data_IF_786775528804
#
_entry.id   IF_786775528804
#
_cell.length_a   1.000
_cell.length_b   1.000
_cell.length_c   1.000
_cell.angle_alpha   90.00
_cell.angle_beta   90.00
_cell.angle_gamma   90.00
#
_symmetry.space_group_name_H-M   'P 1'
#
loop_
_entity.id
_entity.type
_entity.pdbx_description
1 polymer ?
2 non-polymer ?
3 non-polymer ?
4 non-polymer ?
5 water ?
#
# COMPACT_ATOMS: atom_id res chain seq x y z
N UNK A 5 -26.24 6.04 10.33
CA UNK A 5 -26.14 5.50 8.97
C UNK A 5 -24.75 5.78 8.41
N UNK A 6 -24.20 6.92 8.84
CA UNK A 6 -22.94 7.40 8.29
C UNK A 6 -21.75 6.52 8.63
N UNK A 7 -21.86 5.69 9.68
CA UNK A 7 -20.80 4.73 10.00
C UNK A 7 -20.92 3.44 9.19
N UNK A 8 -21.95 3.30 8.36
CA UNK A 8 -22.12 2.14 7.50
C UNK A 8 -22.18 2.64 6.06
N UNK A 9 -21.04 2.86 5.41
CA UNK A 9 -21.06 3.41 4.06
C UNK A 9 -21.51 2.38 3.03
N UNK A 10 -22.31 2.85 2.07
CA UNK A 10 -22.55 2.09 0.86
C UNK A 10 -21.29 2.12 -0.02
N UNK A 11 -20.91 0.99 -0.63
CA UNK A 11 -19.70 0.98 -1.46
C UNK A 11 -19.72 2.05 -2.54
N UNK A 12 -18.55 2.68 -2.75
CA UNK A 12 -18.45 3.77 -3.71
C UNK A 12 -18.81 3.32 -5.11
N UNK A 13 -18.49 2.06 -5.44
CA UNK A 13 -18.87 1.55 -6.76
C UNK A 13 -20.36 1.70 -7.00
N UNK A 14 -21.17 1.51 -5.95
CA UNK A 14 -22.63 1.72 -6.06
C UNK A 14 -22.97 3.21 -6.14
N UNK A 15 -22.42 4.01 -5.22
CA UNK A 15 -22.72 5.43 -5.17
C UNK A 15 -22.26 6.17 -6.41
N UNK A 16 -21.25 5.64 -7.11
CA UNK A 16 -20.67 6.30 -8.27
C UNK A 16 -21.39 5.99 -9.56
N UNK A 17 -22.27 4.97 -9.58
CA UNK A 17 -22.89 4.56 -10.82
C UNK A 17 -23.74 5.68 -11.38
N UNK A 18 -23.32 6.26 -12.50
CA UNK A 18 -24.09 7.26 -13.22
C UNK A 18 -24.08 8.66 -12.65
N UNK A 19 -23.35 8.94 -11.57
CA UNK A 19 -23.46 10.25 -10.95
C UNK A 19 -22.66 11.28 -11.72
N UNK A 20 -23.10 12.54 -11.63
CA UNK A 20 -22.42 13.67 -12.24
C UNK A 20 -21.83 14.61 -11.21
N UNK A 21 -22.09 14.39 -9.92
CA UNK A 21 -21.43 15.10 -8.84
C UNK A 21 -21.07 14.09 -7.76
N UNK A 22 -19.89 14.18 -7.17
CA UNK A 22 -19.56 13.33 -6.02
C UNK A 22 -20.47 13.64 -4.85
N UNK A 23 -21.04 12.63 -4.19
CA UNK A 23 -21.78 12.90 -2.95
C UNK A 23 -20.94 13.69 -1.96
N UNK A 24 -21.63 14.46 -1.11
CA UNK A 24 -20.94 15.44 -0.28
C UNK A 24 -19.86 14.82 0.61
N UNK A 25 -20.08 13.58 1.08
CA UNK A 25 -19.12 13.00 2.03
C UNK A 25 -17.75 12.71 1.41
N UNK A 26 -17.61 12.80 0.09
CA UNK A 26 -16.31 12.61 -0.54
C UNK A 26 -15.59 13.91 -0.90
N UNK A 27 -16.24 15.06 -0.75
CA UNK A 27 -15.67 16.31 -1.26
C UNK A 27 -14.73 16.92 -0.24
N UNK A 28 -13.49 17.11 -0.65
CA UNK A 28 -12.44 17.69 0.16
C UNK A 28 -12.60 19.20 0.26
N UNK A 29 -12.13 19.76 1.39
CA UNK A 29 -11.98 21.21 1.49
C UNK A 29 -11.03 21.70 0.40
N UNK A 30 -11.27 22.91 -0.09
CA UNK A 30 -10.60 23.36 -1.30
C UNK A 30 -9.08 23.28 -1.18
N UNK A 31 -8.53 23.62 0.00
CA UNK A 31 -7.08 23.59 0.14
C UNK A 31 -6.53 22.17 0.22
N UNK A 32 -7.37 21.18 0.46
CA UNK A 32 -6.93 19.79 0.53
C UNK A 32 -7.07 19.06 -0.79
N UNK A 33 -7.61 19.73 -1.81
CA UNK A 33 -7.93 19.06 -3.05
C UNK A 33 -6.66 18.77 -3.86
N UNK A 34 -6.66 17.70 -4.65
CA UNK A 34 -5.57 17.51 -5.61
C UNK A 34 -5.56 18.68 -6.59
N UNK A 35 -4.44 19.40 -6.60
CA UNK A 35 -4.37 20.68 -7.27
C UNK A 35 -4.84 21.85 -6.43
N UNK A 36 -5.31 21.60 -5.21
CA UNK A 36 -5.76 22.62 -4.25
C UNK A 36 -6.70 23.63 -4.93
N UNK A 37 -7.80 23.10 -5.45
CA UNK A 37 -8.80 23.89 -6.13
C UNK A 37 -8.74 23.73 -7.64
N UNK A 38 -7.53 23.57 -8.17
CA UNK A 38 -7.29 23.58 -9.60
C UNK A 38 -7.35 22.16 -10.18
N UNK A 39 -7.03 22.04 -11.46
CA UNK A 39 -7.01 20.77 -12.17
C UNK A 39 -5.60 20.26 -12.46
N UNK A 40 -4.56 20.84 -11.86
CA UNK A 40 -3.18 20.35 -12.00
C UNK A 40 -2.81 19.61 -10.72
N UNK A 41 -2.80 18.29 -10.78
CA UNK A 41 -2.71 17.52 -9.53
C UNK A 41 -1.24 17.33 -9.09
N UNK A 42 -0.34 17.04 -10.02
CA UNK A 42 1.02 16.64 -9.64
C UNK A 42 2.02 17.02 -10.71
N UNK A 43 3.30 16.96 -10.34
CA UNK A 43 4.45 17.19 -11.21
C UNK A 43 4.98 15.87 -11.75
N UNK A 44 5.48 15.89 -12.98
CA UNK A 44 6.16 14.71 -13.51
C UNK A 44 7.37 14.39 -12.65
N UNK A 45 7.62 13.10 -12.46
CA UNK A 45 8.78 12.67 -11.69
C UNK A 45 10.04 12.94 -12.51
N UNK A 46 11.00 13.71 -11.99
CA UNK A 46 12.21 13.98 -12.77
C UNK A 46 13.12 12.76 -12.88
N UNK A 47 13.98 12.79 -13.89
CA UNK A 47 14.94 11.73 -14.11
C UNK A 47 16.07 11.89 -13.10
N UNK A 48 16.66 10.77 -12.65
CA UNK A 48 16.37 9.41 -13.11
C UNK A 48 15.16 8.77 -12.42
N UNK A 49 14.34 8.08 -13.21
CA UNK A 49 13.23 7.31 -12.66
C UNK A 49 13.79 6.15 -11.85
N UNK A 50 13.29 5.89 -10.64
CA UNK A 50 13.85 4.80 -9.82
C UNK A 50 13.35 3.45 -10.29
N UNK A 51 14.23 2.70 -10.96
CA UNK A 51 13.93 1.37 -11.49
C UNK A 51 15.05 0.43 -11.09
N UNK A 52 14.70 -0.75 -10.58
CA UNK A 52 15.69 -1.69 -10.07
C UNK A 52 15.47 -3.03 -10.73
N UNK A 53 16.51 -3.56 -11.37
CA UNK A 53 16.51 -4.89 -11.94
C UNK A 53 16.75 -5.88 -10.81
N UNK A 54 15.68 -6.54 -10.37
CA UNK A 54 15.76 -7.39 -9.19
C UNK A 54 16.68 -8.60 -9.41
N UNK A 55 16.86 -9.03 -10.66
CA UNK A 55 17.72 -10.18 -10.92
C UNK A 55 19.20 -9.84 -10.81
N UNK A 56 19.55 -8.56 -10.85
CA UNK A 56 20.93 -8.11 -10.81
C UNK A 56 21.24 -7.32 -9.54
N UNK A 57 20.52 -7.61 -8.46
CA UNK A 57 20.68 -6.82 -7.24
C UNK A 57 22.02 -7.05 -6.55
N UNK A 58 22.78 -8.06 -6.96
CA UNK A 58 24.13 -8.29 -6.44
C UNK A 58 25.20 -7.50 -7.19
N UNK A 59 24.89 -6.95 -8.37
CA UNK A 59 25.82 -6.06 -9.04
C UNK A 59 25.89 -4.73 -8.33
N UNK A 60 27.09 -4.15 -8.28
CA UNK A 60 27.29 -2.93 -7.49
C UNK A 60 26.49 -1.76 -8.03
N UNK A 61 26.41 -1.62 -9.35
CA UNK A 61 25.69 -0.48 -9.92
C UNK A 61 24.19 -0.59 -9.68
N UNK A 62 23.66 -1.82 -9.67
CA UNK A 62 22.23 -1.99 -9.39
C UNK A 62 21.93 -1.73 -7.91
N UNK A 63 22.77 -2.25 -7.01
CA UNK A 63 22.63 -1.94 -5.59
C UNK A 63 22.69 -0.44 -5.36
N UNK A 64 23.56 0.25 -6.09
CA UNK A 64 23.63 1.70 -5.99
C UNK A 64 22.33 2.35 -6.44
N UNK A 65 21.71 1.81 -7.49
CA UNK A 65 20.42 2.34 -7.93
C UNK A 65 19.37 2.15 -6.85
N UNK A 66 19.36 0.99 -6.21
CA UNK A 66 18.39 0.77 -5.13
C UNK A 66 18.61 1.77 -4.01
N UNK A 67 19.86 1.95 -3.58
CA UNK A 67 20.14 2.90 -2.50
C UNK A 67 19.72 4.32 -2.88
N UNK A 68 20.06 4.75 -4.09
CA UNK A 68 19.68 6.09 -4.53
C UNK A 68 18.16 6.25 -4.51
N UNK A 69 17.44 5.25 -4.99
CA UNK A 69 15.99 5.32 -5.00
C UNK A 69 15.43 5.43 -3.59
N UNK A 70 15.96 4.63 -2.66
CA UNK A 70 15.43 4.67 -1.29
C UNK A 70 15.72 6.00 -0.62
N UNK A 71 16.91 6.58 -0.86
CA UNK A 71 17.20 7.89 -0.28
C UNK A 71 16.30 8.97 -0.87
N UNK A 72 16.05 8.90 -2.18
CA UNK A 72 15.36 9.97 -2.88
C UNK A 72 13.85 9.89 -2.67
N UNK A 73 13.27 8.73 -2.96
CA UNK A 73 11.83 8.57 -3.03
C UNK A 73 11.25 7.69 -1.93
N UNK A 74 12.05 6.79 -1.36
CA UNK A 74 11.47 5.77 -0.51
C UNK A 74 10.68 4.71 -1.25
N UNK A 75 10.84 4.65 -2.57
CA UNK A 75 10.18 3.63 -3.38
C UNK A 75 10.95 3.48 -4.68
N UNK A 76 10.61 2.43 -5.43
CA UNK A 76 11.21 2.17 -6.73
C UNK A 76 10.37 1.16 -7.50
N UNK A 77 10.46 1.24 -8.83
CA UNK A 77 9.90 0.22 -9.69
C UNK A 77 10.88 -0.93 -9.79
N UNK A 78 10.36 -2.15 -10.00
CA UNK A 78 11.21 -3.32 -10.15
C UNK A 78 10.87 -4.04 -11.46
N UNK A 79 11.91 -4.38 -12.22
CA UNK A 79 11.84 -5.30 -13.35
C UNK A 79 12.51 -6.62 -12.97
N UNK A 80 12.37 -7.60 -13.85
CA UNK A 80 12.99 -8.91 -13.68
C UNK A 80 12.71 -9.46 -12.28
N UNK A 81 11.45 -9.38 -11.88
CA UNK A 81 11.01 -9.71 -10.54
C UNK A 81 10.55 -11.15 -10.39
N UNK A 82 10.58 -11.95 -11.46
CA UNK A 82 10.27 -13.37 -11.34
C UNK A 82 8.80 -13.71 -11.41
N UNK A 83 7.92 -12.75 -11.67
CA UNK A 83 6.49 -12.99 -11.72
C UNK A 83 6.01 -12.93 -13.16
N UNK A 84 5.43 -14.02 -13.64
CA UNK A 84 4.93 -14.09 -15.00
C UNK A 84 3.85 -13.04 -15.24
N UNK A 85 3.92 -12.37 -16.39
CA UNK A 85 2.85 -11.46 -16.77
C UNK A 85 1.50 -12.14 -16.71
N UNK A 86 1.45 -13.44 -17.03
CA UNK A 86 0.18 -14.16 -17.02
C UNK A 86 -0.41 -14.22 -15.61
N UNK A 87 0.45 -14.42 -14.61
CA UNK A 87 -0.03 -14.47 -13.22
C UNK A 87 -0.45 -13.08 -12.75
N UNK A 88 0.31 -12.05 -13.13
CA UNK A 88 -0.07 -10.69 -12.77
C UNK A 88 -1.40 -10.31 -13.42
N UNK A 89 -1.58 -10.64 -14.69
CA UNK A 89 -2.85 -10.32 -15.34
C UNK A 89 -3.99 -11.13 -14.73
N UNK A 90 -3.74 -12.40 -14.38
CA UNK A 90 -4.83 -13.24 -13.91
C UNK A 90 -5.28 -12.87 -12.51
N UNK A 91 -4.35 -12.50 -11.63
CA UNK A 91 -4.77 -12.13 -10.28
C UNK A 91 -5.56 -10.82 -10.32
N UNK A 92 -5.18 -9.90 -11.20
CA UNK A 92 -5.94 -8.66 -11.29
C UNK A 92 -7.27 -8.89 -12.00
N UNK A 93 -7.32 -9.83 -12.94
CA UNK A 93 -8.60 -10.20 -13.56
C UNK A 93 -9.53 -10.82 -12.54
N UNK A 94 -9.02 -11.70 -11.67
CA UNK A 94 -9.85 -12.27 -10.62
C UNK A 94 -10.40 -11.19 -9.71
N UNK A 95 -9.59 -10.17 -9.43
CA UNK A 95 -10.06 -9.04 -8.63
C UNK A 95 -11.17 -8.27 -9.35
N UNK A 96 -10.94 -7.89 -10.60
CA UNK A 96 -11.97 -7.24 -11.41
C UNK A 96 -13.24 -8.07 -11.45
N UNK A 97 -13.10 -9.38 -11.64
CA UNK A 97 -14.26 -10.26 -11.71
C UNK A 97 -15.07 -10.19 -10.42
N UNK A 98 -14.39 -10.21 -9.28
CA UNK A 98 -15.07 -10.08 -7.99
C UNK A 98 -15.79 -8.75 -7.86
N UNK A 99 -15.09 -7.63 -8.13
CA UNK A 99 -15.74 -6.33 -7.99
C UNK A 99 -16.90 -6.14 -8.97
N UNK A 100 -16.88 -6.82 -10.10
CA UNK A 100 -17.99 -6.66 -11.04
C UNK A 100 -19.23 -7.47 -10.67
N UNK A 101 -19.14 -8.30 -9.63
CA UNK A 101 -20.30 -9.06 -9.16
C UNK A 101 -21.34 -8.14 -8.54
N UNK A 102 -22.60 -8.59 -8.42
CA UNK A 102 -23.62 -7.75 -7.79
C UNK A 102 -23.30 -7.46 -6.34
N UNK A 103 -23.83 -6.33 -5.85
CA UNK A 103 -23.55 -5.90 -4.48
C UNK A 103 -23.83 -7.00 -3.48
N UNK A 104 -24.97 -7.69 -3.62
CA UNK A 104 -25.31 -8.69 -2.61
C UNK A 104 -24.35 -9.88 -2.61
N UNK A 105 -23.71 -10.19 -3.74
CA UNK A 105 -22.73 -11.26 -3.74
C UNK A 105 -21.44 -10.84 -3.06
N UNK A 106 -20.98 -9.61 -3.32
CA UNK A 106 -19.77 -9.13 -2.66
C UNK A 106 -19.98 -8.96 -1.16
N UNK A 107 -21.19 -8.59 -0.73
CA UNK A 107 -21.45 -8.34 0.69
C UNK A 107 -21.44 -9.61 1.53
N UNK A 108 -21.45 -10.79 0.91
CA UNK A 108 -21.22 -12.00 1.70
C UNK A 108 -19.85 -11.97 2.34
N UNK A 109 -18.93 -11.15 1.81
CA UNK A 109 -17.58 -11.01 2.32
C UNK A 109 -17.38 -9.67 3.04
N UNK A 110 -18.46 -9.01 3.42
CA UNK A 110 -18.40 -7.66 3.96
C UNK A 110 -17.55 -7.59 5.22
N UNK A 111 -16.79 -6.50 5.36
CA UNK A 111 -16.03 -6.25 6.58
C UNK A 111 -16.84 -5.53 7.65
N UNK A 112 -18.15 -5.35 7.43
CA UNK A 112 -19.08 -4.86 8.45
C UNK A 112 -19.78 -6.08 9.05
N UNK A 113 -19.36 -6.45 10.26
CA UNK A 113 -19.54 -7.80 10.81
C UNK A 113 -21.02 -8.17 10.96
N UNK A 114 -21.88 -7.19 11.21
CA UNK A 114 -23.31 -7.43 11.25
C UNK A 114 -24.00 -6.40 10.38
N UNK A 115 -23.25 -5.87 9.41
CA UNK A 115 -23.70 -4.74 8.64
C UNK A 115 -23.50 -3.41 9.33
N UNK A 116 -22.87 -3.41 10.50
CA UNK A 116 -22.78 -2.18 11.30
C UNK A 116 -21.37 -1.89 11.79
N UNK A 117 -20.58 -2.91 12.12
CA UNK A 117 -19.32 -2.72 12.82
C UNK A 117 -18.14 -3.10 11.93
N UNK A 118 -17.18 -2.18 11.81
CA UNK A 118 -16.04 -2.33 10.94
C UNK A 118 -15.00 -3.30 11.52
N UNK A 119 -14.43 -4.12 10.65
CA UNK A 119 -13.16 -4.80 10.88
C UNK A 119 -12.32 -4.62 9.63
N UNK A 120 -11.04 -4.89 9.74
CA UNK A 120 -10.17 -4.71 8.58
C UNK A 120 -10.40 -5.70 7.47
N UNK A 121 -10.63 -6.95 7.83
CA UNK A 121 -10.66 -8.01 6.82
C UNK A 121 -12.02 -8.08 6.14
N UNK A 122 -12.03 -8.19 4.81
CA UNK A 122 -13.24 -8.35 4.05
C UNK A 122 -13.42 -7.27 3.00
N UNK A 123 -14.61 -7.29 2.39
CA UNK A 123 -14.96 -6.37 1.32
C UNK A 123 -15.70 -5.16 1.88
N UNK A 124 -15.24 -3.98 1.53
CA UNK A 124 -15.99 -2.80 1.91
C UNK A 124 -15.10 -1.58 1.87
N UNK A 125 -15.07 -0.84 2.97
CA UNK A 125 -14.37 0.43 3.01
C UNK A 125 -13.59 0.54 4.30
N UNK A 126 -12.68 1.51 4.33
CA UNK A 126 -11.92 1.76 5.55
C UNK A 126 -12.84 2.32 6.63
N UNK A 127 -12.33 2.31 7.86
CA UNK A 127 -13.15 2.68 9.01
C UNK A 127 -13.57 4.14 8.93
N UNK A 128 -14.85 4.39 9.24
CA UNK A 128 -15.41 5.73 9.30
C UNK A 128 -15.57 6.12 10.76
N UNK A 129 -14.90 7.19 11.16
CA UNK A 129 -14.78 7.58 12.56
C UNK A 129 -15.65 8.76 12.97
N UNK A 130 -15.81 9.79 12.13
CA UNK A 130 -16.46 11.04 12.53
C UNK A 130 -17.27 11.58 11.35
N UNK A 131 -18.46 12.13 11.62
CA UNK A 131 -19.42 12.41 10.54
C UNK A 131 -18.86 13.38 9.52
N UNK A 132 -17.95 14.27 9.95
CA UNK A 132 -17.14 15.14 9.11
C UNK A 132 -16.05 14.40 8.35
N UNK A 133 -15.88 13.09 8.54
CA UNK A 133 -14.80 12.39 7.83
C UNK A 133 -15.07 12.43 6.35
N UNK A 134 -14.12 12.98 5.59
CA UNK A 134 -14.20 12.90 4.14
C UNK A 134 -13.77 11.51 3.73
N UNK A 135 -14.60 10.85 2.93
CA UNK A 135 -14.39 9.46 2.55
C UNK A 135 -13.59 9.39 1.25
N UNK A 136 -12.82 8.31 1.10
CA UNK A 136 -12.06 8.12 -0.12
C UNK A 136 -12.95 7.52 -1.21
N UNK A 137 -12.61 7.83 -2.45
CA UNK A 137 -13.38 7.36 -3.62
C UNK A 137 -12.85 5.99 -4.06
N UNK A 138 -13.15 4.97 -3.23
CA UNK A 138 -12.67 3.62 -3.47
C UNK A 138 -13.41 2.63 -2.58
N UNK A 139 -13.42 1.38 -3.03
CA UNK A 139 -13.70 0.22 -2.21
C UNK A 139 -12.47 -0.68 -2.16
N UNK A 140 -12.43 -1.60 -1.18
CA UNK A 140 -11.31 -2.53 -1.17
C UNK A 140 -11.72 -3.86 -0.56
N UNK A 141 -11.01 -4.88 -0.99
CA UNK A 141 -11.09 -6.20 -0.38
C UNK A 141 -9.74 -6.44 0.26
N UNK A 142 -9.73 -6.60 1.58
CA UNK A 142 -8.49 -6.72 2.32
C UNK A 142 -8.47 -8.05 3.07
N UNK A 143 -7.38 -8.80 2.91
CA UNK A 143 -7.29 -10.18 3.37
C UNK A 143 -5.98 -10.45 4.07
N UNK A 144 -6.04 -11.12 5.21
CA UNK A 144 -4.82 -11.64 5.86
C UNK A 144 -4.28 -12.83 5.06
N UNK A 145 -3.06 -12.71 4.58
CA UNK A 145 -2.42 -13.78 3.82
C UNK A 145 -1.42 -14.57 4.66
N UNK A 146 -0.59 -13.88 5.44
CA UNK A 146 0.35 -14.57 6.35
C UNK A 146 0.40 -13.84 7.69
N UNK A 147 0.64 -14.59 8.79
CA UNK A 147 0.90 -16.04 8.86
C UNK A 147 -0.29 -16.86 8.37
N UNK A 148 -0.01 -17.94 7.65
CA UNK A 148 -1.09 -18.67 7.00
C UNK A 148 -2.11 -19.20 8.00
N UNK A 149 -1.66 -19.52 9.22
CA UNK A 149 -2.58 -20.03 10.23
C UNK A 149 -3.45 -18.95 10.83
N UNK A 150 -3.26 -17.68 10.48
CA UNK A 150 -4.16 -16.62 10.90
C UNK A 150 -5.15 -16.22 9.81
N UNK A 151 -5.10 -16.86 8.65
CA UNK A 151 -6.06 -16.56 7.60
C UNK A 151 -7.47 -16.93 8.06
N UNK A 152 -8.46 -16.16 7.59
CA UNK A 152 -9.87 -16.53 7.73
C UNK A 152 -10.40 -16.70 6.31
N UNK A 153 -10.38 -17.94 5.82
CA UNK A 153 -10.77 -18.21 4.43
C UNK A 153 -12.23 -17.90 4.15
N UNK A 154 -13.05 -17.65 5.17
CA UNK A 154 -14.43 -17.29 4.91
C UNK A 154 -14.55 -15.94 4.19
N UNK A 155 -13.52 -15.10 4.27
CA UNK A 155 -13.52 -13.80 3.61
C UNK A 155 -12.90 -13.85 2.22
N UNK A 156 -12.37 -15.00 1.81
CA UNK A 156 -11.75 -15.12 0.50
C UNK A 156 -12.81 -15.43 -0.55
N UNK A 157 -12.93 -14.63 -1.61
CA UNK A 157 -13.98 -14.87 -2.62
C UNK A 157 -13.95 -16.28 -3.17
N UNK A 158 -15.12 -16.90 -3.23
CA UNK A 158 -15.25 -18.22 -3.81
C UNK A 158 -15.49 -18.15 -5.32
N UNK A 159 -15.85 -16.98 -5.83
CA UNK A 159 -16.06 -16.77 -7.25
C UNK A 159 -15.30 -15.53 -7.71
N UNK A 160 -14.49 -15.64 -8.77
CA UNK A 160 -14.23 -16.86 -9.56
C UNK A 160 -13.49 -17.91 -8.76
N UNK A 161 -13.67 -19.19 -9.07
CA UNK A 161 -13.20 -20.18 -8.09
C UNK A 161 -11.69 -20.30 -8.06
N UNK A 162 -10.97 -19.69 -8.98
CA UNK A 162 -9.52 -19.69 -8.91
C UNK A 162 -8.96 -18.50 -8.14
N UNK A 163 -9.83 -17.68 -7.52
CA UNK A 163 -9.34 -16.49 -6.82
C UNK A 163 -8.29 -16.83 -5.77
N UNK A 164 -8.61 -17.77 -4.88
CA UNK A 164 -7.72 -18.14 -3.80
C UNK A 164 -6.41 -18.70 -4.32
N UNK A 165 -6.49 -19.64 -5.27
CA UNK A 165 -5.29 -20.23 -5.86
C UNK A 165 -4.40 -19.15 -6.46
N UNK A 166 -5.00 -18.21 -7.20
CA UNK A 166 -4.21 -17.16 -7.84
C UNK A 166 -3.57 -16.24 -6.81
N UNK A 167 -4.32 -15.84 -5.79
CA UNK A 167 -3.72 -15.01 -4.74
C UNK A 167 -2.62 -15.75 -4.00
N UNK A 168 -2.84 -17.04 -3.70
CA UNK A 168 -1.81 -17.79 -3.00
C UNK A 168 -0.53 -17.87 -3.82
N UNK A 169 -0.66 -18.12 -5.13
CA UNK A 169 0.52 -18.23 -5.98
C UNK A 169 1.19 -16.88 -6.16
N UNK A 170 0.42 -15.84 -6.44
CA UNK A 170 1.01 -14.50 -6.57
C UNK A 170 1.77 -14.09 -5.31
N UNK A 171 1.14 -14.28 -4.14
CA UNK A 171 1.79 -13.86 -2.90
C UNK A 171 3.08 -14.62 -2.65
N UNK A 172 3.14 -15.90 -3.06
CA UNK A 172 4.39 -16.63 -2.90
C UNK A 172 5.47 -16.02 -3.77
N UNK A 173 5.08 -15.41 -4.89
CA UNK A 173 6.03 -14.75 -5.77
C UNK A 173 6.44 -13.38 -5.24
N UNK A 174 5.49 -12.63 -4.67
CA UNK A 174 5.90 -11.36 -4.09
C UNK A 174 6.71 -11.56 -2.81
N UNK A 175 6.55 -12.70 -2.13
CA UNK A 175 7.40 -12.92 -0.95
C UNK A 175 8.86 -13.05 -1.35
N UNK A 176 9.14 -13.63 -2.52
CA UNK A 176 10.50 -13.69 -3.04
C UNK A 176 11.04 -12.28 -3.26
N UNK A 177 10.22 -11.41 -3.84
CA UNK A 177 10.60 -10.02 -4.04
C UNK A 177 10.90 -9.37 -2.69
N UNK A 178 10.00 -9.55 -1.72
CA UNK A 178 10.24 -9.00 -0.39
C UNK A 178 11.61 -9.40 0.15
N UNK A 179 11.92 -10.69 0.07
CA UNK A 179 13.19 -11.18 0.63
C UNK A 179 14.38 -10.56 -0.09
N UNK A 180 14.33 -10.44 -1.40
CA UNK A 180 15.46 -9.87 -2.13
C UNK A 180 15.67 -8.41 -1.75
N UNK A 181 14.57 -7.64 -1.66
CA UNK A 181 14.68 -6.23 -1.29
C UNK A 181 15.20 -6.09 0.13
N UNK A 182 14.68 -6.89 1.06
CA UNK A 182 15.10 -6.76 2.46
C UNK A 182 16.58 -7.11 2.62
N UNK A 183 17.03 -8.17 1.94
CA UNK A 183 18.44 -8.52 2.00
C UNK A 183 19.31 -7.43 1.41
N UNK A 184 18.89 -6.84 0.29
CA UNK A 184 19.66 -5.74 -0.27
C UNK A 184 19.71 -4.55 0.68
N UNK A 185 18.63 -4.33 1.45
CA UNK A 185 18.62 -3.19 2.38
C UNK A 185 19.49 -3.45 3.60
N UNK A 186 19.50 -4.68 4.12
CA UNK A 186 20.42 -4.98 5.20
C UNK A 186 21.86 -4.76 4.79
N UNK A 187 22.19 -5.13 3.55
CA UNK A 187 23.54 -4.96 3.04
C UNK A 187 23.90 -3.50 2.90
N UNK A 188 23.01 -2.69 2.29
CA UNK A 188 23.39 -1.31 2.04
C UNK A 188 23.47 -0.48 3.32
N UNK A 189 22.72 -0.87 4.36
CA UNK A 189 22.82 -0.23 5.66
C UNK A 189 23.93 -0.80 6.52
N UNK A 190 24.68 -1.76 5.97
CA UNK A 190 25.80 -2.38 6.68
C UNK A 190 25.34 -3.06 7.97
N UNK A 191 24.15 -3.66 7.94
CA UNK A 191 23.63 -4.39 9.09
C UNK A 191 23.70 -5.90 8.90
N UNK A 192 24.24 -6.38 7.79
CA UNK A 192 24.23 -7.79 7.52
C UNK A 192 23.06 -8.11 6.61
N UNK A 193 23.30 -8.87 5.55
CA UNK A 193 22.26 -9.20 4.57
C UNK A 193 21.00 -9.72 5.24
N UNK A 194 21.16 -10.46 6.33
CA UNK A 194 20.10 -11.14 7.06
C UNK A 194 19.28 -10.24 7.98
N UNK A 195 19.70 -8.99 8.19
CA UNK A 195 19.20 -8.27 9.36
C UNK A 195 17.69 -8.15 9.34
N UNK A 196 17.12 -7.73 8.21
CA UNK A 196 15.69 -7.55 8.18
C UNK A 196 14.92 -8.86 8.01
N UNK A 197 15.55 -9.88 7.44
CA UNK A 197 14.92 -11.21 7.43
C UNK A 197 14.68 -11.68 8.86
N UNK A 198 15.64 -11.46 9.76
CA UNK A 198 15.44 -11.84 11.15
C UNK A 198 14.41 -10.95 11.83
N UNK A 199 14.39 -9.65 11.50
CA UNK A 199 13.41 -8.74 12.08
C UNK A 199 11.98 -9.20 11.79
N UNK A 200 11.68 -9.53 10.53
CA UNK A 200 10.28 -9.88 10.26
C UNK A 200 9.91 -11.18 10.98
N UNK A 201 10.87 -12.08 11.18
CA UNK A 201 10.67 -13.23 12.05
C UNK A 201 9.95 -14.39 11.38
N UNK A 202 9.83 -15.48 12.14
CA UNK A 202 9.14 -16.67 11.64
C UNK A 202 7.72 -16.34 11.24
N UNK A 203 7.03 -15.54 12.04
CA UNK A 203 5.63 -15.22 11.80
C UNK A 203 5.45 -13.91 11.07
N UNK A 204 6.35 -13.62 10.13
CA UNK A 204 6.24 -12.43 9.31
C UNK A 204 4.84 -12.32 8.72
N UNK A 205 4.36 -11.10 8.62
CA UNK A 205 2.97 -10.85 8.28
C UNK A 205 2.82 -10.44 6.82
N UNK A 206 1.66 -10.74 6.25
CA UNK A 206 1.39 -10.34 4.88
C UNK A 206 -0.10 -10.09 4.75
N UNK A 207 -0.45 -8.91 4.24
CA UNK A 207 -1.85 -8.55 4.02
C UNK A 207 -2.00 -8.17 2.57
N UNK A 208 -3.05 -8.68 1.93
CA UNK A 208 -3.39 -8.35 0.56
C UNK A 208 -4.54 -7.36 0.54
N UNK A 209 -4.37 -6.25 -0.18
CA UNK A 209 -5.42 -5.25 -0.30
C UNK A 209 -5.69 -5.01 -1.78
N UNK A 210 -6.87 -5.44 -2.24
CA UNK A 210 -7.37 -5.18 -3.58
C UNK A 210 -8.15 -3.88 -3.56
N UNK A 211 -7.61 -2.85 -4.22
CA UNK A 211 -8.26 -1.55 -4.30
C UNK A 211 -9.06 -1.44 -5.58
N UNK A 212 -10.28 -0.91 -5.47
CA UNK A 212 -11.13 -0.64 -6.63
C UNK A 212 -11.50 0.84 -6.61
N UNK A 213 -11.03 1.60 -7.58
CA UNK A 213 -11.36 3.01 -7.66
C UNK A 213 -12.33 3.23 -8.81
N UNK A 214 -13.60 3.47 -8.55
CA UNK A 214 -14.55 3.74 -9.64
C UNK A 214 -14.16 5.03 -10.34
N UNK A 215 -14.56 5.21 -11.60
CA UNK A 215 -14.40 6.54 -12.21
C UNK A 215 -15.09 7.56 -11.34
N UNK A 216 -14.55 8.78 -11.33
CA UNK A 216 -15.16 9.88 -10.59
C UNK A 216 -15.45 11.02 -11.56
N UNK A 217 -16.66 11.60 -11.54
CA UNK A 217 -16.93 12.70 -12.46
C UNK A 217 -16.14 13.97 -12.16
N UNK A 218 -15.60 14.11 -10.94
CA UNK A 218 -14.87 15.31 -10.53
C UNK A 218 -13.63 14.88 -9.77
N UNK A 219 -12.59 14.42 -10.48
CA UNK A 219 -11.37 13.99 -9.79
C UNK A 219 -10.65 15.12 -9.08
N UNK A 220 -10.98 16.38 -9.39
CA UNK A 220 -10.40 17.50 -8.67
C UNK A 220 -10.91 17.60 -7.24
N UNK A 221 -12.01 16.92 -6.89
CA UNK A 221 -12.67 17.14 -5.61
C UNK A 221 -12.43 16.03 -4.58
N UNK A 222 -11.87 14.89 -4.98
CA UNK A 222 -11.81 13.72 -4.09
C UNK A 222 -10.42 13.13 -4.14
N UNK A 223 -10.16 12.22 -3.21
CA UNK A 223 -9.03 11.31 -3.31
C UNK A 223 -9.53 9.90 -3.55
N UNK A 224 -8.86 9.18 -4.46
CA UNK A 224 -9.09 7.74 -4.56
C UNK A 224 -8.62 7.02 -3.32
N UNK A 225 -7.41 7.31 -2.87
CA UNK A 225 -7.01 6.98 -1.50
C UNK A 225 -6.23 8.17 -0.98
N UNK A 226 -6.56 8.59 0.24
CA UNK A 226 -6.02 9.81 0.82
C UNK A 226 -4.52 9.68 1.07
N UNK A 227 -3.81 10.81 1.15
CA UNK A 227 -2.38 10.78 1.51
C UNK A 227 -2.13 9.93 2.74
N UNK A 228 -1.13 9.06 2.66
CA UNK A 228 -0.84 8.18 3.77
C UNK A 228 0.52 7.55 3.53
N UNK A 229 1.13 7.05 4.58
CA UNK A 229 2.22 6.10 4.44
C UNK A 229 1.75 4.72 4.92
N UNK A 230 2.32 3.67 4.35
CA UNK A 230 1.91 2.34 4.75
C UNK A 230 2.57 1.97 6.07
N UNK A 231 1.95 1.03 6.80
CA UNK A 231 2.42 0.75 8.15
C UNK A 231 3.47 -0.34 8.31
N UNK A 232 3.66 -1.19 7.30
CA UNK A 232 4.50 -2.36 7.42
C UNK A 232 5.95 -2.07 7.13
N UNK A 233 6.69 -3.13 6.76
CA UNK A 233 8.10 -2.97 6.40
C UNK A 233 8.27 -2.56 4.93
N UNK A 234 7.70 -3.33 4.00
CA UNK A 234 7.72 -2.98 2.59
C UNK A 234 6.35 -3.33 2.01
N UNK A 235 5.97 -2.60 0.97
CA UNK A 235 4.74 -2.87 0.23
C UNK A 235 5.15 -3.17 -1.21
N UNK A 236 4.55 -4.20 -1.78
CA UNK A 236 4.79 -4.53 -3.19
C UNK A 236 3.46 -4.34 -3.89
N UNK A 237 3.43 -3.41 -4.84
CA UNK A 237 2.18 -2.91 -5.43
C UNK A 237 2.10 -3.27 -6.90
N UNK A 238 0.94 -3.77 -7.30
CA UNK A 238 0.64 -4.05 -8.70
C UNK A 238 -0.53 -3.19 -9.13
N UNK A 239 -0.37 -2.45 -10.22
CA UNK A 239 -1.45 -1.60 -10.74
C UNK A 239 -1.91 -2.20 -12.06
N UNK A 240 -3.18 -2.56 -12.14
CA UNK A 240 -3.65 -3.26 -13.33
C UNK A 240 -3.65 -2.33 -14.53
N UNK A 241 -3.11 -2.83 -15.65
CA UNK A 241 -3.08 -2.10 -16.91
C UNK A 241 -2.39 -0.75 -16.78
N UNK A 242 -1.58 -0.57 -15.73
CA UNK A 242 -0.78 0.64 -15.51
C UNK A 242 -1.60 1.92 -15.63
N UNK A 243 -2.87 1.87 -15.23
CA UNK A 243 -3.71 3.06 -15.19
C UNK A 243 -3.13 4.06 -14.20
N UNK A 244 -3.05 5.33 -14.61
CA UNK A 244 -2.44 6.34 -13.78
C UNK A 244 -3.28 6.70 -12.57
N UNK A 245 -2.63 7.35 -11.61
CA UNK A 245 -3.34 7.78 -10.42
C UNK A 245 -2.46 7.86 -9.19
N UNK A 246 -1.47 6.98 -9.12
CA UNK A 246 -0.60 6.92 -7.95
C UNK A 246 0.36 8.11 -7.97
N UNK A 247 0.49 8.78 -6.83
CA UNK A 247 1.37 9.93 -6.69
C UNK A 247 2.12 9.81 -5.38
N UNK A 248 3.33 10.38 -5.34
CA UNK A 248 4.16 10.32 -4.15
C UNK A 248 4.58 11.74 -3.78
N UNK A 249 4.64 12.02 -2.48
CA UNK A 249 5.06 13.32 -1.98
C UNK A 249 6.55 13.32 -1.66
N UNK A 250 7.22 14.42 -2.03
CA UNK A 250 8.63 14.62 -1.71
C UNK A 250 8.80 16.12 -1.55
N UNK A 251 9.12 16.55 -0.34
CA UNK A 251 9.35 17.95 -0.02
C UNK A 251 8.11 18.80 -0.29
N UNK A 252 6.96 18.28 0.12
CA UNK A 252 5.73 19.02 -0.06
C UNK A 252 5.19 19.03 -1.47
N UNK A 253 5.91 18.50 -2.45
CA UNK A 253 5.45 18.45 -3.83
C UNK A 253 4.91 17.06 -4.13
N UNK A 254 3.79 16.98 -4.85
CA UNK A 254 3.24 15.71 -5.30
C UNK A 254 3.73 15.38 -6.70
N UNK A 255 4.31 14.18 -6.87
CA UNK A 255 4.86 13.73 -8.13
C UNK A 255 4.09 12.51 -8.63
N UNK A 256 3.83 12.50 -9.93
CA UNK A 256 3.29 11.31 -10.56
C UNK A 256 4.27 10.15 -10.50
N UNK A 257 3.81 9.00 -10.01
CA UNK A 257 4.62 7.79 -10.07
C UNK A 257 4.44 7.17 -11.46
N UNK A 258 5.53 7.00 -12.22
CA UNK A 258 5.39 6.55 -13.60
C UNK A 258 4.87 5.13 -13.70
N UNK A 259 4.16 4.87 -14.79
CA UNK A 259 3.69 3.53 -15.10
C UNK A 259 4.70 2.82 -15.99
N UNK A 260 4.86 1.53 -15.75
CA UNK A 260 5.67 0.65 -16.59
C UNK A 260 4.99 -0.72 -16.61
N UNK A 261 4.56 -1.19 -17.79
CA UNK A 261 3.84 -2.46 -17.83
C UNK A 261 4.68 -3.60 -17.30
N UNK A 262 4.04 -4.52 -16.59
CA UNK A 262 4.63 -5.77 -16.12
C UNK A 262 5.67 -5.50 -15.02
N UNK A 263 5.70 -4.30 -14.45
CA UNK A 263 6.59 -4.02 -13.32
C UNK A 263 5.81 -4.03 -12.01
N UNK A 264 6.54 -4.06 -10.91
CA UNK A 264 5.97 -3.85 -9.60
C UNK A 264 6.54 -2.57 -9.03
N UNK A 265 5.82 -1.98 -8.08
CA UNK A 265 6.32 -0.86 -7.31
C UNK A 265 6.57 -1.33 -5.88
N UNK A 266 7.75 -1.02 -5.36
CA UNK A 266 8.13 -1.36 -3.99
C UNK A 266 8.29 -0.06 -3.22
N UNK A 267 7.61 0.07 -2.08
CA UNK A 267 7.79 1.25 -1.26
C UNK A 267 7.97 0.82 0.19
N UNK A 268 8.69 1.63 0.93
CA UNK A 268 8.88 1.33 2.34
C UNK A 268 7.66 1.71 3.15
N UNK A 269 7.53 1.07 4.32
CA UNK A 269 6.47 1.37 5.25
C UNK A 269 7.03 1.88 6.57
N UNK A 270 6.12 2.30 7.44
CA UNK A 270 6.52 2.96 8.69
C UNK A 270 7.36 2.05 9.57
N UNK A 271 7.09 0.74 9.54
CA UNK A 271 7.89 -0.15 10.39
C UNK A 271 9.36 -0.11 9.99
N UNK A 272 9.63 -0.02 8.68
CA UNK A 272 11.01 0.06 8.22
C UNK A 272 11.61 1.42 8.56
N UNK A 273 10.81 2.49 8.48
CA UNK A 273 11.35 3.79 8.90
C UNK A 273 11.85 3.73 10.33
N UNK A 274 11.11 3.06 11.22
CA UNK A 274 11.56 2.92 12.60
C UNK A 274 12.80 2.04 12.68
N UNK A 275 12.75 0.86 12.08
CA UNK A 275 13.88 -0.01 12.14
C UNK A 275 15.20 0.56 11.57
N UNK A 276 15.11 1.36 10.53
CA UNK A 276 16.30 1.91 9.92
C UNK A 276 16.65 3.32 10.41
N UNK A 277 16.07 3.68 11.53
CA UNK A 277 16.30 4.95 12.17
C UNK A 277 16.06 6.14 11.26
N UNK A 278 15.15 5.99 10.32
CA UNK A 278 14.79 7.08 9.43
C UNK A 278 15.85 7.45 8.43
N UNK A 279 16.86 6.59 8.22
CA UNK A 279 17.81 6.83 7.14
C UNK A 279 17.09 6.90 5.82
N UNK A 280 16.25 5.91 5.53
CA UNK A 280 15.23 6.02 4.50
C UNK A 280 13.89 6.23 5.21
N UNK A 281 13.00 6.96 4.56
CA UNK A 281 11.69 7.24 5.12
C UNK A 281 10.59 6.49 4.38
N UNK A 282 9.49 6.28 5.08
CA UNK A 282 8.27 5.66 4.55
C UNK A 282 7.53 6.72 3.74
N UNK A 283 7.40 6.57 2.42
CA UNK A 283 6.91 7.70 1.60
C UNK A 283 5.41 7.89 1.69
N UNK A 284 5.00 9.16 1.81
CA UNK A 284 3.58 9.50 1.78
C UNK A 284 3.10 9.48 0.32
N UNK A 285 1.99 8.80 0.08
CA UNK A 285 1.50 8.61 -1.28
C UNK A 285 -0.02 8.67 -1.27
N UNK A 286 -0.59 8.86 -2.47
CA UNK A 286 -2.04 8.97 -2.60
C UNK A 286 -2.41 8.53 -4.00
N UNK A 287 -3.72 8.34 -4.23
CA UNK A 287 -4.24 8.05 -5.56
C UNK A 287 -5.28 9.10 -5.91
N UNK A 288 -5.13 9.70 -7.08
CA UNK A 288 -6.15 10.58 -7.62
C UNK A 288 -6.96 9.80 -8.65
N UNK A 289 -8.26 10.07 -8.69
CA UNK A 289 -9.15 9.33 -9.57
C UNK A 289 -9.13 9.95 -10.96
N UNK A 290 -9.89 9.35 -11.88
CA UNK A 290 -10.07 9.92 -13.20
C UNK A 290 -11.52 9.70 -13.62
N UNK A 291 -11.92 10.46 -14.66
CA UNK A 291 -13.31 10.51 -15.10
C UNK A 291 -13.65 9.39 -16.08
N UNK A 292 -12.65 8.72 -16.64
CA UNK A 292 -12.88 7.86 -17.79
C UNK A 292 -12.99 6.38 -17.43
N UNK A 293 -12.24 5.92 -16.44
CA UNK A 293 -12.18 4.47 -16.25
C UNK A 293 -11.91 4.16 -14.79
N UNK A 294 -12.43 3.01 -14.36
CA UNK A 294 -12.06 2.46 -13.06
C UNK A 294 -10.57 2.15 -13.03
N UNK A 295 -10.02 2.05 -11.80
CA UNK A 295 -8.62 1.69 -11.62
C UNK A 295 -8.53 0.63 -10.53
N UNK A 296 -7.66 -0.36 -10.73
CA UNK A 296 -7.54 -1.47 -9.78
C UNK A 296 -6.08 -1.68 -9.44
N UNK A 297 -5.82 -1.93 -8.17
CA UNK A 297 -4.46 -2.25 -7.74
C UNK A 297 -4.51 -3.31 -6.67
N UNK A 298 -3.38 -3.98 -6.48
CA UNK A 298 -3.20 -4.98 -5.43
C UNK A 298 -1.95 -4.61 -4.67
N UNK A 299 -2.10 -4.22 -3.41
CA UNK A 299 -0.97 -3.96 -2.52
C UNK A 299 -0.76 -5.17 -1.64
N UNK A 300 0.47 -5.71 -1.66
CA UNK A 300 0.89 -6.73 -0.71
C UNK A 300 1.70 -6.03 0.36
N UNK A 301 1.15 -5.91 1.56
CA UNK A 301 1.83 -5.30 2.70
C UNK A 301 2.59 -6.38 3.45
N UNK A 302 3.90 -6.22 3.58
CA UNK A 302 4.72 -7.17 4.33
C UNK A 302 5.27 -6.47 5.56
N UNK A 303 5.05 -7.08 6.73
CA UNK A 303 5.42 -6.48 7.99
C UNK A 303 6.15 -7.48 8.86
N UNK A 304 6.56 -6.99 10.02
CA UNK A 304 7.22 -7.87 10.97
C UNK A 304 6.16 -8.64 11.76
N UNK A 305 6.60 -9.72 12.42
CA UNK A 305 5.65 -10.48 13.22
C UNK A 305 5.13 -9.62 14.37
N UNK A 306 3.92 -9.95 14.85
CA UNK A 306 3.20 -9.07 15.75
C UNK A 306 3.93 -8.73 17.04
N UNK A 307 4.71 -9.65 17.54
CA UNK A 307 5.39 -9.46 18.80
C UNK A 307 6.69 -8.71 18.69
N UNK A 308 7.20 -8.58 17.48
CA UNK A 308 8.45 -7.88 17.29
C UNK A 308 8.43 -6.46 17.79
N UNK A 309 9.45 -6.11 18.55
CA UNK A 309 9.59 -4.78 19.01
C UNK A 309 10.34 -3.99 17.94
N UNK A 310 9.68 -3.02 17.35
CA UNK A 310 10.27 -2.17 16.37
C UNK A 310 11.17 -1.14 17.06
N UNK A 311 12.42 -1.04 16.64
CA UNK A 311 13.34 -0.06 17.21
C UNK A 311 14.48 0.16 16.22
N UNK A 312 15.14 1.33 16.29
CA UNK A 312 16.31 1.56 15.41
C UNK A 312 17.38 0.50 15.63
N UNK A 313 17.89 -0.04 14.52
CA UNK A 313 18.87 -1.11 14.59
C UNK A 313 20.11 -0.62 15.35
N UNK A 314 20.61 -1.46 16.26
CA UNK A 314 21.75 -1.05 17.10
C UNK A 314 22.94 -0.64 16.24
N UNK A 315 23.14 -1.33 15.12
CA UNK A 315 24.26 -1.04 14.24
C UNK A 315 24.21 0.32 13.59
N UNK A 316 23.04 0.98 13.61
CA UNK A 316 22.91 2.31 13.07
C UNK A 316 23.13 3.40 14.11
N UNK A 317 23.36 3.02 15.36
CA UNK A 317 23.38 3.97 16.46
C UNK A 317 24.81 4.15 16.98
N UNK A 318 24.95 5.14 17.83
CA UNK A 318 26.24 5.49 18.39
C UNK A 318 26.17 6.89 18.96
N UNK A 319 27.31 7.34 19.47
CA UNK A 319 27.35 8.63 20.16
C UNK A 319 26.89 9.76 19.25
N UNK A 320 27.25 9.71 17.97
CA UNK A 320 26.87 10.75 17.03
C UNK A 320 25.73 10.33 16.11
N UNK A 321 25.10 9.20 16.39
CA UNK A 321 23.94 8.73 15.64
C UNK A 321 22.88 8.31 16.65
N UNK A 322 22.21 9.28 17.27
CA UNK A 322 21.20 8.93 18.28
C UNK A 322 19.99 8.27 17.65
N UNK A 323 19.31 7.46 18.46
CA UNK A 323 18.02 6.92 18.05
C UNK A 323 17.05 8.06 17.78
N UNK A 324 16.36 8.01 16.62
CA UNK A 324 15.39 9.02 16.25
C UNK A 324 13.95 8.57 16.44
N UNK A 325 13.75 7.31 16.83
CA UNK A 325 12.42 6.75 17.03
C UNK A 325 12.42 5.94 18.31
N UNK A 326 11.32 6.04 19.02
CA UNK A 326 11.13 5.30 20.26
C UNK A 326 10.66 3.87 19.95
N UNK A 327 10.92 2.95 20.89
CA UNK A 327 10.61 1.55 20.67
C UNK A 327 9.12 1.30 20.82
N UNK A 328 8.59 0.36 20.03
CA UNK A 328 7.17 0.05 20.08
C UNK A 328 6.96 -1.34 19.51
N UNK A 329 6.12 -2.13 20.16
CA UNK A 329 5.80 -3.45 19.64
C UNK A 329 4.96 -3.31 18.38
N UNK A 330 5.27 -4.15 17.38
CA UNK A 330 4.68 -4.01 16.06
C UNK A 330 3.16 -3.97 16.10
N UNK A 331 2.54 -4.84 16.90
CA UNK A 331 1.08 -4.86 16.96
C UNK A 331 0.54 -3.56 17.53
N UNK A 332 1.22 -2.98 18.53
CA UNK A 332 0.79 -1.69 19.06
C UNK A 332 0.97 -0.57 18.06
N UNK A 333 2.01 -0.64 17.22
CA UNK A 333 2.16 0.38 16.18
C UNK A 333 0.97 0.34 15.22
N UNK A 334 0.59 -0.86 14.76
CA UNK A 334 -0.49 -0.98 13.79
C UNK A 334 -1.81 -0.49 14.39
N UNK A 335 -2.08 -0.83 15.64
CA UNK A 335 -3.31 -0.36 16.28
C UNK A 335 -3.31 1.15 16.39
N UNK A 336 -2.20 1.73 16.88
CA UNK A 336 -2.10 3.17 16.96
C UNK A 336 -2.18 3.85 15.61
N UNK A 337 -1.69 3.19 14.57
CA UNK A 337 -1.73 3.75 13.26
C UNK A 337 -3.16 3.89 12.80
N UNK A 338 -4.01 3.03 13.30
CA UNK A 338 -5.40 3.03 12.92
C UNK A 338 -6.10 4.18 13.59
N UNK A 339 -6.37 4.07 14.88
CA UNK A 339 -7.05 5.12 15.59
C UNK A 339 -6.29 6.44 15.47
N UNK A 345 -1.98 15.03 11.67
CA UNK A 345 -0.70 14.58 12.22
C UNK A 345 -0.54 13.06 12.06
N UNK A 346 0.44 12.66 11.26
CA UNK A 346 0.62 11.25 10.94
C UNK A 346 1.18 10.50 12.15
N UNK A 347 0.79 9.23 12.26
CA UNK A 347 1.05 8.52 13.52
C UNK A 347 2.53 8.28 13.77
N UNK A 348 3.35 8.14 12.72
CA UNK A 348 4.76 7.88 12.96
C UNK A 348 5.46 9.08 13.61
N UNK A 349 4.91 10.28 13.46
CA UNK A 349 5.49 11.44 14.14
C UNK A 349 5.45 11.30 15.65
N UNK A 350 4.44 10.59 16.17
CA UNK A 350 4.35 10.35 17.61
C UNK A 350 5.49 9.49 18.13
N UNK A 351 6.22 8.81 17.24
CA UNK A 351 7.28 7.92 17.69
C UNK A 351 8.65 8.61 17.66
N UNK A 352 8.72 9.82 17.12
CA UNK A 352 9.99 10.50 16.93
C UNK A 352 10.51 11.06 18.25
N UNK A 353 11.81 10.89 18.47
CA UNK A 353 12.48 11.40 19.66
C UNK A 353 13.75 12.14 19.23
X LIG B 1 -0.45 2.80 0.53
X LIG C 1 -2.55 1.19 -0.47
X LIG C 1 -3.39 0.28 -0.71
X LIG C 1 -2.04 1.38 0.67
X LIG C 1 -2.18 2.11 -1.61
X LIG C 1 -1.56 3.12 -1.38
X LIG C 1 -2.61 1.73 -3.03
X LIG C 1 -1.95 2.67 -4.04
X LIG C 1 -2.48 2.40 -5.44
X LIG C 1 -3.68 2.00 -5.61
X LIG C 1 -1.73 2.63 -6.41
X LIG D 1 -1.33 -3.36 8.83
X LIG D 1 0.71 -4.89 7.83
X LIG D 1 2.58 -5.51 12.45
X LIG D 1 2.22 -6.59 13.47
X LIG D 1 0.89 -7.28 13.17
X LIG D 1 0.97 -7.95 11.80
X LIG D 1 1.42 -7.01 10.64
X LIG D 1 2.51 -5.97 10.99
X LIG D 1 0.32 -6.73 9.53
X LIG D 1 0.00 -5.35 8.95
X LIG D 1 -1.04 -4.58 9.43
X LIG D 1 -0.60 -2.92 7.75
X LIG D 1 0.42 -3.68 7.24
X LIG D 1 2.54 -4.90 10.09
X LIG D 1 -0.19 -8.67 11.47
X LIG D 1 -0.86 -7.45 9.73
X LIG D 1 1.79 -5.66 7.27
X LIG D 1 2.69 -5.04 6.41
X LIG D 1 1.96 -7.03 7.55
X LIG D 1 -1.00 -1.33 6.96
X LIG D 1 -1.37 -0.19 8.07
X LIG D 1 0.19 -0.86 5.95
X LIG D 1 -2.48 -1.56 5.91
#
# INVERSE_FOLDING_TARGET
MADESWRVPTPVQELAAGVVEPPTQFVLQEQDRPGSGTLLFATDMPEPIPVVDLSRLAAADEASKLRSALETWGLFLVTKHGIEASLMDDVMAASRDFFYQPLEAKQEYSNLIGGKRFQMEGYGNDMVKSKDQILDWQDRLQLRVEPQDERNLAYWPKHPDSFRDLLEKYASKTKIVRNKVLRAMGKTLELGEDYFISQIGDRASAIARFNYYPPCPRPDLVFGIKPHSDGGAVTILLVDKDVGGLQVQKDGVWYTVPSMPHTLLVNLGDSMEIMNNGIFKSPVHRVVTNAEKERLSLAMFYGVEGQRVLEPALGLLGEERPARYRKIMASDYIIGLRQGIAEGQRFIETLKI
CO CO
AKG C1 O1 O2 C2 O5 C3 C4 C5 O3 O4
92L C10 C13 C1 C2 C3 C4 C5 C6 C7 C8 C9 C11 C12 O14 O15 O16 N17 O18 O19 S20 O21 O22 C23
#
